data_IF_471767483162
#
_entry.id   IF_471767483162
#
_cell.length_a   1.000
_cell.length_b   1.000
_cell.length_c   1.000
_cell.angle_alpha   90.00
_cell.angle_beta   90.00
_cell.angle_gamma   90.00
#
_symmetry.space_group_name_H-M   'P 1'
#
loop_
_entity.id
_entity.type
_entity.pdbx_description
1 polymer ?
#
# COMPACT_ATOMS: atom_id res chain seq x y z
N UNK A 1 -13.25 -2.93 32.83
CA UNK A 1 -13.64 -2.45 31.44
C UNK A 1 -12.90 -2.13 30.63
N UNK A 2 -12.45 -2.75 29.49
CA UNK A 2 -11.71 -2.32 28.27
C UNK A 2 -13.06 -1.26 27.94
N UNK A 3 -12.42 0.02 27.73
CA UNK A 3 -13.65 0.84 26.59
C UNK A 3 -13.18 0.05 25.62
N UNK A 4 -14.78 0.00 24.60
CA UNK A 4 -14.55 -0.03 23.23
C UNK A 4 -14.20 0.82 22.12
N UNK A 5 -12.55 0.61 21.65
CA UNK A 5 -12.17 1.48 20.77
C UNK A 5 -12.90 1.76 19.71
N UNK A 6 -13.40 3.14 19.68
CA UNK A 6 -14.13 3.33 18.47
C UNK A 6 -13.61 4.51 17.85
N UNK A 7 -12.78 4.50 16.67
CA UNK A 7 -12.20 5.66 16.47
C UNK A 7 -13.26 6.12 14.94
N UNK A 8 -13.31 7.53 15.19
CA UNK A 8 -14.06 8.11 14.50
C UNK A 8 -13.55 8.36 12.67
N UNK A 9 -13.85 7.76 12.01
CA UNK A 9 -12.92 7.23 10.73
C UNK A 9 -13.41 8.66 9.73
N UNK A 10 -13.85 10.19 10.09
CA UNK A 10 -13.97 11.20 9.61
C UNK A 10 -12.38 12.08 9.70
N UNK A 11 -11.18 11.46 11.05
CA UNK A 11 -10.58 12.11 11.06
C UNK A 11 -9.06 11.97 9.67
N UNK A 12 -9.68 11.34 8.97
CA UNK A 12 -9.43 10.50 7.46
C UNK A 12 -9.07 11.84 6.38
N UNK A 13 -8.30 12.27 5.52
CA UNK A 13 -8.66 13.10 4.53
C UNK A 13 -8.50 12.11 3.28
N UNK A 14 -9.49 12.17 2.04
CA UNK A 14 -9.32 11.68 1.05
C UNK A 14 -8.44 12.02 0.13
N UNK A 15 -7.20 11.86 -0.40
CA UNK A 15 -6.38 12.46 -1.59
C UNK A 15 -5.72 11.43 -1.89
N UNK A 16 -5.54 11.95 -3.69
CA UNK A 16 -4.91 10.83 -4.43
C UNK A 16 -3.31 10.77 -3.84
N UNK A 17 -2.69 9.40 -4.17
CA UNK A 17 -1.47 9.05 -3.37
C UNK A 17 -0.64 10.36 -4.04
N UNK A 18 -0.49 10.52 -5.52
CA UNK A 18 0.09 12.03 -5.88
C UNK A 18 0.17 13.21 -4.94
N UNK A 19 -0.78 13.87 -4.40
CA UNK A 19 -1.12 14.55 -4.03
C UNK A 19 -0.51 14.23 -2.42
N UNK A 20 -0.40 13.17 -2.07
CA UNK A 20 0.10 12.83 -0.76
C UNK A 20 2.16 12.91 -0.73
N UNK A 21 2.11 12.39 -1.94
CA UNK A 21 3.49 11.90 -2.21
C UNK A 21 3.97 13.73 -2.64
N UNK A 22 3.50 14.67 -2.69
CA UNK A 22 3.83 15.74 -3.57
C UNK A 22 4.31 16.68 -1.96
N UNK A 23 3.72 16.41 -0.84
CA UNK A 23 3.63 17.21 0.29
C UNK A 23 4.64 16.21 1.26
N UNK A 24 5.29 15.31 0.82
CA UNK A 24 7.04 14.61 1.63
C UNK A 24 7.81 15.91 1.96
N UNK A 25 7.60 17.20 1.56
CA UNK A 25 8.61 17.95 1.78
C UNK A 25 8.65 18.95 3.08
N UNK A 26 7.10 18.81 3.36
CA UNK A 26 6.68 19.78 4.44
C UNK A 26 6.00 18.62 5.91
N UNK A 27 5.65 17.87 5.50
CA UNK A 27 5.60 16.85 6.21
C UNK A 27 6.59 15.09 6.12
N UNK A 28 6.92 14.71 7.63
CA UNK A 28 7.77 13.28 7.63
C UNK A 28 6.43 12.26 7.51
N UNK A 29 7.24 11.83 6.59
CA UNK A 29 6.69 10.22 6.92
C UNK A 29 7.24 9.07 7.74
N UNK A 30 6.59 7.90 7.79
CA UNK A 30 7.15 6.72 7.96
C UNK A 30 8.75 5.90 6.79
N UNK A 31 8.42 6.17 5.95
CA UNK A 31 9.57 5.90 4.77
C UNK A 31 10.58 7.03 4.66
N UNK A 32 10.56 8.01 4.99
CA UNK A 32 11.54 9.05 5.51
C UNK A 32 12.40 8.83 6.19
N UNK A 33 11.75 8.36 7.67
CA UNK A 33 12.16 8.05 8.71
C UNK A 33 13.09 6.41 8.64
N UNK A 34 12.41 6.07 7.84
CA UNK A 34 13.20 4.71 7.49
C UNK A 34 14.32 4.83 6.61
N UNK A 35 13.98 5.49 5.94
CA UNK A 35 15.36 6.10 5.00
C UNK A 35 16.37 6.55 5.60
N UNK A 36 16.21 7.67 6.93
CA UNK A 36 17.09 8.04 8.04
C UNK A 36 17.77 7.10 8.33
N UNK A 37 16.90 6.24 9.28
CA UNK A 37 17.56 4.85 10.19
C UNK A 37 18.73 4.09 9.25
N UNK A 38 18.29 3.79 7.50
CA UNK A 38 18.76 3.08 6.92
C UNK A 38 20.12 3.60 6.66
N UNK A 39 20.40 5.13 6.59
CA UNK A 39 21.42 5.79 6.36
C UNK A 39 20.62 7.71 5.49
N UNK A 40 21.39 8.45 7.01
CA UNK A 40 21.22 9.73 7.07
C UNK A 40 21.20 10.51 5.33
N UNK A 41 22.52 10.18 4.57
CA UNK A 41 22.72 10.84 3.70
C UNK A 41 21.53 10.13 2.53
N UNK A 42 21.25 8.96 2.61
CA UNK A 42 20.10 8.41 1.30
C UNK A 42 18.62 9.40 1.83
N UNK A 43 18.56 9.35 3.12
CA UNK A 43 17.41 10.73 3.78
C UNK A 43 17.65 11.74 2.73
N UNK A 44 18.79 12.35 3.26
CA UNK A 44 19.05 13.48 2.56
C UNK A 44 19.28 14.00 1.23
N UNK A 45 19.78 13.11 0.48
CA UNK A 45 19.71 12.84 -1.20
C UNK A 45 18.45 12.57 -1.53
N UNK A 46 17.48 11.82 -1.46
CA UNK A 46 15.95 12.10 -1.72
C UNK A 46 15.31 13.21 -1.40
N UNK A 47 15.49 13.63 0.21
CA UNK A 47 14.60 14.80 0.18
C UNK A 47 14.95 16.43 -0.73
N UNK A 48 16.66 16.34 -0.44
CA UNK A 48 16.69 17.41 -1.54
C UNK A 48 16.61 17.68 -3.46
N UNK A 49 16.05 16.30 -3.59
CA UNK A 49 15.73 15.86 -4.80
C UNK A 49 16.86 15.72 -5.90
N UNK A 50 18.10 15.03 -5.02
CA UNK A 50 19.42 14.81 -5.62
C UNK A 50 19.62 13.50 -6.02
N UNK A 51 18.42 12.34 -5.58
CA UNK A 51 17.89 10.89 -6.53
C UNK A 51 16.37 11.00 -6.17
N UNK A 52 15.93 10.71 -7.98
CA UNK A 52 14.89 10.66 -8.36
C UNK A 52 14.32 8.81 -8.08
N UNK A 53 13.59 8.41 -7.04
CA UNK A 53 12.38 7.59 -7.14
C UNK A 53 11.97 7.38 -8.82
N UNK A 54 12.35 5.99 -8.82
CA UNK A 54 12.24 5.05 -10.46
C UNK A 54 11.01 4.42 -9.88
N UNK A 55 9.59 4.85 -10.36
CA UNK A 55 8.57 3.78 -10.76
C UNK A 55 8.70 2.45 -11.45
N UNK A 56 8.49 1.28 -11.11
CA UNK A 56 9.31 -0.22 -11.14
C UNK A 56 7.97 -0.97 -11.37
N UNK A 57 7.92 -2.05 -12.06
CA UNK A 57 7.15 -2.77 -12.79
C UNK A 57 6.59 -3.66 -11.21
N UNK A 58 7.35 -3.54 -10.27
CA UNK A 58 6.68 -4.35 -8.81
C UNK A 58 5.96 -3.34 -7.99
N UNK A 59 6.34 -1.67 -8.20
CA UNK A 59 5.65 -0.67 -7.35
C UNK A 59 4.34 -1.04 -7.86
N UNK A 60 4.19 -0.79 -9.38
CA UNK A 60 2.81 -0.55 -9.80
C UNK A 60 2.25 -2.10 -9.71
N UNK A 61 2.70 -3.35 -9.58
CA UNK A 61 1.59 -4.04 -9.26
C UNK A 61 1.37 -4.26 -7.44
N UNK A 62 2.23 -3.86 -6.57
CA UNK A 62 2.20 -3.62 -5.76
C UNK A 62 0.97 -2.90 -5.26
N UNK A 63 0.94 -1.33 -6.16
CA UNK A 63 -0.52 -0.38 -5.67
C UNK A 63 -1.31 -1.35 -6.36
N UNK A 64 -1.78 -1.70 -7.99
CA UNK A 64 -2.71 -2.25 -8.23
C UNK A 64 -3.48 -2.63 -7.32
N UNK A 65 -2.42 -3.78 -6.58
CA UNK A 65 -2.78 -5.23 -5.12
C UNK A 65 -3.41 -4.39 -4.31
N UNK A 66 -3.01 -3.48 -3.92
CA UNK A 66 -3.35 -2.79 -2.99
C UNK A 66 -4.64 -1.83 -2.73
N UNK A 67 -5.04 -1.26 -4.23
CA UNK A 67 -6.33 -0.88 -5.10
C UNK A 67 -7.32 -1.65 -4.82
N UNK A 68 -6.70 -3.30 -5.35
CA UNK A 68 -7.66 -4.51 -5.97
C UNK A 68 -8.34 -4.84 -4.32
N UNK A 69 -7.52 -4.76 -3.50
CA UNK A 69 -7.60 -5.60 -2.20
C UNK A 69 -8.52 -4.60 -1.40
N UNK A 70 -7.93 -3.32 -0.66
CA UNK A 70 -8.78 -2.34 -0.08
C UNK A 70 -9.68 -1.68 -0.32
N UNK A 71 -9.75 -1.12 -1.61
CA UNK A 71 -10.77 -0.03 -2.14
C UNK A 71 -11.56 -0.94 -3.10
N UNK A 72 -11.48 -2.21 -3.36
CA UNK A 72 -12.38 -3.18 -4.49
C UNK A 72 -12.05 -2.89 -6.08
N UNK A 73 -12.61 -3.37 -6.76
CA UNK A 73 -12.88 -3.85 -8.16
C UNK A 73 -13.13 -2.82 -8.54
N UNK A 74 -14.22 -2.03 -8.42
CA UNK A 74 -14.72 -0.63 -9.23
C UNK A 74 -13.33 0.35 -9.10
N UNK A 75 -12.74 0.74 -7.94
CA UNK A 75 -11.84 1.46 -8.01
C UNK A 75 -10.65 0.82 -8.73
N UNK A 76 -10.17 -0.17 -8.34
CA UNK A 76 -9.14 -0.81 -9.84
C UNK A 76 -9.14 -0.55 -11.19
N UNK A 77 -10.51 -1.14 -11.50
CA UNK A 77 -10.94 -0.90 -12.94
C UNK A 77 -11.08 0.53 -12.98
N UNK A 78 -10.95 1.94 -12.07
CA UNK A 78 -11.15 3.20 -12.76
C UNK A 78 -10.24 3.59 -12.40
N UNK A 79 -8.60 2.97 -11.67
CA UNK A 79 -7.82 3.71 -11.60
C UNK A 79 -6.75 3.22 -12.31
N UNK A 80 -6.71 1.88 -12.75
CA UNK A 80 -5.74 1.04 -13.88
C UNK A 80 -6.49 0.57 -15.08
N UNK A 81 -5.34 0.69 -16.41
CA UNK A 81 -5.57 0.55 -17.30
C UNK A 81 -5.75 -1.65 -17.52
N UNK A 82 -6.62 -2.20 -17.48
CA UNK A 82 -6.32 -4.01 -17.28
C UNK A 82 -6.68 -4.43 -18.24
N UNK A 83 -5.27 -5.22 -18.67
CA UNK A 83 -5.30 -5.96 -19.99
C UNK A 83 -4.03 -5.40 -20.97
N UNK A 84 -4.30 -5.39 -22.42
CA UNK A 84 -3.18 -4.87 -23.13
C UNK A 84 -4.04 -5.03 -24.75
N UNK A 85 -3.44 -4.43 -25.83
CA UNK A 85 -3.37 -4.94 -26.91
C UNK A 85 -3.38 -6.16 -27.72
N UNK A 86 -4.23 -6.94 -28.22
CA UNK A 86 -3.93 -7.89 -28.83
C UNK A 86 -3.39 -7.78 -30.35
N UNK A 87 -2.29 -8.74 -30.80
CA UNK A 87 -1.64 -9.08 -31.84
C UNK A 87 -2.52 -9.56 -32.98
N UNK A 88 -3.17 -8.69 -33.69
CA UNK A 88 -4.50 -9.16 -35.07
C UNK A 88 -3.44 -10.50 -36.10
N UNK A 89 -2.59 -10.47 -35.97
CA UNK A 89 -1.72 -11.80 -36.64
C UNK A 89 -1.99 -13.26 -36.18
N UNK A 90 -1.84 -13.12 -34.64
CA UNK A 90 -1.38 -14.21 -33.90
C UNK A 90 -2.89 -14.73 -32.84
N UNK A 91 -3.79 -13.87 -32.80
CA UNK A 91 -4.78 -13.51 -31.74
C UNK A 91 -4.48 -13.58 -30.35
N UNK A 92 -2.57 -13.19 -29.86
CA UNK A 92 -2.12 -13.19 -28.86
C UNK A 92 -2.04 -12.02 -28.09
N UNK A 93 -2.10 -11.33 -26.77
CA UNK A 93 -1.61 -10.21 -26.16
C UNK A 93 -0.36 -10.02 -27.01
N UNK A 94 0.16 -8.69 -26.89
CA UNK A 94 1.22 -8.07 -26.75
C UNK A 94 1.75 -8.33 -25.60
N UNK A 95 3.42 -8.52 -25.58
CA UNK A 95 4.04 -8.38 -24.20
C UNK A 95 3.95 -7.05 -23.67
N UNK A 96 4.35 -6.91 -22.59
CA UNK A 96 4.40 -6.08 -21.39
C UNK A 96 5.42 -5.12 -22.00
N UNK A 97 6.88 -5.26 -22.21
CA UNK A 97 7.68 -4.97 -22.77
C UNK A 97 7.90 -4.03 -24.01
N UNK A 98 6.64 -4.47 -24.82
CA UNK A 98 6.82 -3.78 -25.93
C UNK A 98 6.44 -2.60 -26.50
N UNK A 99 5.60 -1.80 -28.02
CA UNK A 99 6.27 -0.25 -27.46
C UNK A 99 4.59 -0.35 -28.24
N UNK A 100 3.73 -1.67 -28.33
CA UNK A 100 2.19 -1.47 -28.91
C UNK A 100 1.68 -1.38 -27.24
N UNK A 101 2.11 -2.50 -26.61
CA UNK A 101 1.62 -2.09 -24.99
C UNK A 101 1.77 -0.62 -24.14
N UNK A 102 3.27 -0.43 -24.36
CA UNK A 102 3.45 1.24 -23.83
C UNK A 102 2.33 2.23 -24.56
N UNK A 103 2.08 2.36 -25.89
CA UNK A 103 1.18 3.12 -26.30
C UNK A 103 -0.22 2.72 -26.06
N UNK A 104 -0.84 1.52 -26.09
CA UNK A 104 -2.24 2.00 -25.61
C UNK A 104 -2.31 1.96 -24.01
N UNK A 105 -1.71 1.02 -23.20
CA UNK A 105 -1.61 2.06 -21.38
C UNK A 105 -1.53 3.54 -21.91
N UNK A 106 -0.81 4.43 -22.48
CA UNK A 106 -0.72 5.69 -23.00
C UNK A 106 -2.00 6.65 -23.84
N UNK A 107 -2.82 5.86 -24.55
CA UNK A 107 -4.08 5.75 -25.04
C UNK A 107 -4.84 5.78 -23.73
N UNK A 108 -4.79 4.64 -23.11
CA UNK A 108 -6.04 5.17 -21.88
C UNK A 108 -5.72 5.94 -20.63
N UNK A 109 -4.75 6.47 -20.75
CA UNK A 109 -4.79 7.83 -19.92
C UNK A 109 -4.18 6.96 -18.22
N UNK A 110 -4.01 6.17 -18.14
CA UNK A 110 -4.29 5.16 -16.70
C UNK A 110 -3.25 4.05 -17.03
N UNK A 111 -2.13 4.03 -15.47
CA UNK A 111 -1.07 3.04 -15.40
C UNK A 111 -1.46 1.76 -16.10
N UNK A 112 -0.98 0.95 -17.08
CA UNK A 112 -1.07 -0.20 -17.81
C UNK A 112 -0.90 -1.77 -16.54
N UNK A 113 -2.37 -2.49 -16.51
CA UNK A 113 -1.45 -3.68 -15.82
C UNK A 113 -1.80 -4.79 -16.46
N UNK A 114 -0.54 -5.65 -17.21
CA UNK A 114 -0.94 -6.86 -18.16
C UNK A 114 -1.11 -7.86 -18.14
N UNK A 115 -2.01 -8.37 -18.69
CA UNK A 115 -2.46 -9.80 -18.52
C UNK A 115 -1.86 -11.10 -17.79
N UNK A 116 -0.51 -11.20 -17.66
CA UNK A 116 0.40 -11.46 -16.98
C UNK A 116 0.26 -11.15 -15.48
N UNK A 117 -0.12 -10.08 -15.43
CA UNK A 117 0.20 -9.61 -13.78
C UNK A 117 -1.16 -9.40 -13.02
N UNK A 118 -2.46 -9.27 -14.23
CA UNK A 118 -3.62 -9.48 -13.74
C UNK A 118 -4.16 -10.73 -12.90
N UNK A 119 -3.79 -11.53 -13.33
CA UNK A 119 -3.96 -13.14 -12.64
C UNK A 119 -3.32 -13.13 -11.04
N UNK A 120 -1.97 -12.36 -11.38
CA UNK A 120 -1.24 -12.47 -10.22
C UNK A 120 -1.82 -12.00 -8.84
N UNK A 121 -2.43 -10.72 -9.37
CA UNK A 121 -3.19 -9.52 -8.50
C UNK A 121 -4.54 -10.21 -8.34
N UNK A 122 -5.71 -10.66 -8.99
CA UNK A 122 -6.53 -11.40 -8.59
C UNK A 122 -6.37 -12.33 -7.71
N UNK A 123 -5.56 -13.64 -7.89
CA UNK A 123 -4.92 -14.28 -7.11
C UNK A 123 -4.40 -14.10 -5.50
N UNK A 124 -3.73 -13.23 -5.77
CA UNK A 124 -3.44 -12.67 -4.07
C UNK A 124 -4.70 -11.94 -3.46
N UNK A 125 -5.68 -11.68 -4.01
CA UNK A 125 -6.71 -10.98 -3.39
C UNK A 125 -7.87 -12.52 -2.98
N UNK A 126 -7.56 -13.33 -4.00
CA UNK A 126 -8.33 -14.71 -3.90
C UNK A 126 -7.52 -15.46 -2.30
N UNK A 127 -6.02 -15.34 -2.10
CA UNK A 127 -5.39 -15.93 -1.47
C UNK A 127 -5.87 -15.21 0.00
N UNK A 128 -5.92 -13.76 0.28
CA UNK A 128 -6.30 -12.84 1.71
C UNK A 128 -7.93 -13.15 1.82
N UNK A 129 -8.81 -13.97 0.78
CA UNK A 129 -10.07 -13.61 0.95
C UNK A 129 -10.24 -15.11 1.32
N UNK A 130 -9.15 -15.81 1.44
CA UNK A 130 -9.31 -17.30 2.09
C UNK A 130 -8.65 -17.06 3.79
N UNK A 131 -7.83 -16.36 4.39
CA UNK A 131 -8.32 -16.27 5.36
C UNK A 131 -9.05 -15.02 6.14
N UNK A 132 -9.75 -16.12 7.53
CA UNK A 132 -11.24 -15.23 7.60
C UNK A 132 -10.68 -14.03 8.71
N UNK A 133 -9.37 -14.08 9.51
CA UNK A 133 -8.74 -13.01 10.28
C UNK A 133 -8.19 -11.93 9.48
N UNK A 134 -7.46 -12.28 8.26
CA UNK A 134 -7.71 -11.02 7.04
C UNK A 134 -8.76 -10.06 6.62
N UNK A 135 -9.79 -10.89 6.25
CA UNK A 135 -11.45 -10.59 6.29
C UNK A 135 -11.93 -9.94 7.12
N UNK A 136 -11.83 -10.24 8.04
CA UNK A 136 -12.42 -9.92 9.67
C UNK A 136 -11.87 -8.49 9.67
N UNK A 137 -10.38 -8.14 9.83
CA UNK A 137 -9.83 -6.79 9.41
C UNK A 137 -10.34 -5.79 8.24
N UNK A 138 -10.60 -6.44 7.30
CA UNK A 138 -10.65 -5.36 6.34
C UNK A 138 -11.94 -5.16 5.83
N UNK A 139 -13.36 -6.36 7.10
CA UNK A 139 -14.48 -5.75 6.65
C UNK A 139 -15.22 -4.36 6.64
N UNK A 140 -14.83 -3.67 7.58
CA UNK A 140 -15.32 -2.37 7.92
C UNK A 140 -13.88 -1.69 8.38
N UNK A 141 -14.18 -0.29 8.03
CA UNK A 141 -12.96 0.54 8.12
C UNK A 141 -13.24 1.59 6.88
N UNK A 142 -11.99 2.11 6.59
CA UNK A 142 -11.48 3.00 5.77
C UNK A 142 -10.05 2.62 4.78
N UNK A 143 -10.03 3.14 3.60
CA UNK A 143 -8.96 2.60 2.82
C UNK A 143 -8.11 3.84 2.42
N UNK A 144 -6.91 3.91 2.56
CA UNK A 144 -6.04 4.71 2.26
C UNK A 144 -6.45 6.45 2.49
N UNK A 145 -6.53 6.37 3.70
CA UNK A 145 -6.91 7.77 4.23
C UNK A 145 -5.69 8.58 5.07
N UNK A 146 -5.54 9.55 4.43
CA UNK A 146 -4.43 10.55 5.18
C UNK A 146 -4.69 11.12 6.04
N UNK A 147 -3.68 10.83 7.07
CA UNK A 147 -3.60 11.78 8.60
C UNK A 147 -2.47 12.66 8.58
N UNK A 148 -2.37 14.17 9.06
CA UNK A 148 -1.41 15.04 9.17
C UNK A 148 -1.85 15.24 10.96
N UNK A 149 -0.77 15.04 11.58
CA UNK A 149 -0.70 15.56 13.00
C UNK A 149 0.57 16.38 13.51
N UNK A 150 1.09 16.83 14.02
CA UNK A 150 2.37 17.11 14.41
C UNK A 150 2.95 16.33 15.81
N UNK A 151 3.77 15.43 15.28
CA UNK A 151 4.71 14.73 16.62
C UNK A 151 6.01 15.15 16.60
N UNK A 152 6.55 14.91 17.74
CA UNK A 152 7.91 15.06 18.92
C UNK A 152 8.21 16.40 17.98
N UNK A 153 7.30 17.30 17.90
CA UNK A 153 7.69 18.97 17.40
C UNK A 153 8.23 18.99 15.81
N UNK A 154 7.72 17.84 15.35
CA UNK A 154 7.41 17.59 13.42
C UNK A 154 5.97 17.65 12.93
N UNK A 155 6.03 18.49 11.87
CA UNK A 155 4.67 17.88 10.80
C UNK A 155 4.89 16.82 10.61
N UNK A 156 4.00 15.41 10.72
CA UNK A 156 4.07 14.15 10.18
C UNK A 156 2.68 14.12 9.47
N UNK A 157 3.01 13.02 8.19
CA UNK A 157 1.59 12.64 7.79
C UNK A 157 1.72 11.08 7.56
N UNK A 158 0.74 10.20 7.22
CA UNK A 158 0.52 9.10 7.31
C UNK A 158 -0.70 8.64 6.31
N UNK A 159 -0.32 8.10 5.11
CA UNK A 159 -0.82 7.21 4.44
C UNK A 159 -1.54 5.64 4.99
N UNK A 160 -2.75 5.28 5.50
CA UNK A 160 -3.17 4.19 5.98
C UNK A 160 -3.62 3.23 5.02
N UNK A 161 -3.27 2.62 5.02
CA UNK A 161 -4.03 1.31 4.06
C UNK A 161 -5.18 1.00 4.42
N UNK A 162 -5.21 0.72 5.65
CA UNK A 162 -6.59 0.71 6.35
C UNK A 162 -6.63 1.14 7.54
N UNK A 163 -7.62 1.43 8.17
CA UNK A 163 -7.89 1.65 9.14
C UNK A 163 -9.65 1.46 9.47
N UNK A 164 -9.45 0.30 10.54
CA UNK A 164 -10.42 -0.07 11.30
C UNK A 164 -11.32 0.54 12.34
N UNK A 165 -12.36 1.01 13.00
CA UNK A 165 -12.82 2.21 14.10
C UNK A 165 -12.55 1.39 15.34
N UNK A 166 -12.65 -0.09 15.12
CA UNK A 166 -12.85 -0.84 16.54
C UNK A 166 -11.38 -1.55 16.45
N UNK A 167 -10.34 -1.82 15.47
CA UNK A 167 -9.22 -2.90 15.76
C UNK A 167 -8.09 -1.70 15.47
N UNK A 168 -8.03 -0.76 14.83
CA UNK A 168 -6.94 0.09 14.74
C UNK A 168 -6.51 -0.15 13.50
N UNK A 169 -5.18 0.30 13.18
CA UNK A 169 -4.58 0.46 12.07
C UNK A 169 -3.86 -1.17 11.36
N UNK A 170 -4.31 -1.18 10.21
CA UNK A 170 -4.13 -2.55 9.28
C UNK A 170 -3.24 -1.92 8.04
N UNK A 171 -2.23 -2.38 8.13
CA UNK A 171 -1.22 -2.36 7.17
C UNK A 171 -1.10 -4.09 6.15
N UNK A 172 -1.62 -3.67 4.90
CA UNK A 172 -1.54 -4.68 3.79
C UNK A 172 0.36 -4.71 3.19
N UNK A 173 0.42 -6.04 3.08
CA UNK A 173 2.11 -6.20 2.59
C UNK A 173 1.50 -7.72 1.81
N UNK A 174 2.55 -7.21 0.71
CA UNK A 174 2.94 -8.88 -0.52
C UNK A 174 4.29 -8.95 0.08
N UNK A 175 4.20 -10.25 0.04
CA UNK A 175 5.39 -11.05 0.36
C UNK A 175 5.88 -12.30 -0.50
N UNK A 176 7.40 -12.46 -0.36
CA UNK A 176 7.59 -13.80 -1.47
C UNK A 176 7.50 -15.11 -0.44
N UNK A 177 7.52 -15.38 0.73
CA UNK A 177 7.47 -16.40 1.64
C UNK A 177 7.18 -15.89 3.01
N UNK A 178 5.40 -16.36 3.56
CA UNK A 178 5.54 -16.09 4.79
C UNK A 178 6.33 -17.21 5.79
N UNK A 179 6.90 -18.39 5.72
CA UNK A 179 7.92 -18.79 6.39
C UNK A 179 8.82 -17.42 6.81
N UNK A 180 9.12 -16.98 6.40
CA UNK A 180 10.44 -16.20 6.41
C UNK A 180 9.72 -14.69 6.69
N UNK A 181 8.16 -14.36 6.56
CA UNK A 181 8.01 -12.83 7.21
C UNK A 181 8.37 -12.52 8.03
N UNK A 182 8.50 -12.79 8.76
CA UNK A 182 8.87 -11.99 10.91
C UNK A 182 10.22 -11.52 10.51
N UNK A 183 10.71 -12.11 9.79
CA UNK A 183 12.21 -11.66 9.64
C UNK A 183 12.84 -10.66 8.69
N UNK A 184 11.73 -10.47 7.44
CA UNK A 184 11.92 -9.72 6.40
C UNK A 184 10.95 -8.25 7.01
N UNK A 185 9.93 -8.62 7.96
CA UNK A 185 9.22 -7.64 8.50
C UNK A 185 10.54 -6.45 9.51
N UNK A 186 11.17 -7.60 9.87
CA UNK A 186 12.47 -7.02 10.46
C UNK A 186 13.25 -6.02 9.82
N UNK A 187 13.29 -6.72 8.33
CA UNK A 187 14.47 -6.27 7.72
C UNK A 187 14.80 -5.27 6.87
N UNK A 188 12.71 -5.11 6.70
CA UNK A 188 12.32 -4.14 5.76
C UNK A 188 11.43 -3.37 6.44
N UNK A 189 11.49 -3.13 7.93
CA UNK A 189 11.64 -2.08 9.27
C UNK A 189 9.78 -2.32 9.53
N UNK A 190 8.86 -2.69 8.94
CA UNK A 190 7.51 -2.72 9.12
C UNK A 190 7.15 -2.62 10.38
N UNK A 191 7.32 -3.11 11.63
CA UNK A 191 7.39 -2.63 12.82
C UNK A 191 7.53 -0.81 13.11
N UNK A 192 8.99 -0.30 12.74
CA UNK A 192 8.78 0.65 12.85
C UNK A 192 7.75 1.87 11.94
N UNK A 193 7.60 1.25 10.71
CA UNK A 193 6.51 1.76 10.11
C UNK A 193 4.83 2.06 11.36
N UNK A 194 4.73 0.77 11.42
CA UNK A 194 3.46 0.88 12.61
C UNK A 194 3.41 1.76 13.61
N UNK A 195 4.96 1.45 14.21
CA UNK A 195 4.88 2.74 15.45
C UNK A 195 4.86 3.71 15.04
N UNK A 196 5.35 4.11 13.79
CA UNK A 196 5.14 5.60 13.72
C UNK A 196 3.58 5.99 13.10
N UNK A 197 2.94 4.92 12.68
CA UNK A 197 1.52 5.46 12.15
C UNK A 197 0.69 5.57 13.20
N UNK A 198 1.11 4.30 14.34
CA UNK A 198 0.49 4.38 15.66
C UNK A 198 -0.19 5.65 16.49
N UNK A 199 1.74 6.27 16.47
CA UNK A 199 1.98 7.13 17.54
C UNK A 199 1.29 8.60 17.00
N UNK A 200 1.55 8.73 15.75
CA UNK A 200 1.26 9.90 14.45
C UNK A 200 -0.99 9.63 14.90
N UNK A 201 -1.05 8.21 15.06
CA UNK A 201 -2.94 8.55 15.44
C UNK A 201 -2.97 9.02 16.61
N UNK A 202 -2.15 8.16 17.34
CA UNK A 202 -2.49 8.31 18.82
C UNK A 202 -2.54 10.10 19.12
N UNK A 203 -1.51 11.00 18.90
CA UNK A 203 -2.33 12.88 18.98
C UNK A 203 -3.40 13.11 18.37
N UNK A 204 -4.09 12.36 17.31
CA UNK A 204 -5.22 12.78 17.26
C UNK A 204 -6.32 12.20 18.08
N UNK A 205 -6.36 10.69 18.00
CA UNK A 205 -7.34 10.48 19.15
C UNK A 205 -7.13 10.05 20.77
N UNK A 206 -5.66 10.32 20.92
CA UNK A 206 -5.66 10.19 22.24
C UNK A 206 -5.07 9.01 23.14
N UNK A 207 -5.29 8.19 21.92
CA UNK A 207 -4.92 6.71 22.54
C UNK A 207 -3.87 6.35 21.67
N UNK A 208 -3.66 5.35 22.28
CA UNK A 208 -2.57 3.96 21.51
C UNK A 208 -3.54 2.95 20.76
N UNK A 209 -3.57 2.19 19.41
CA UNK A 209 -4.34 1.50 19.09
C UNK A 209 -4.20 0.42 18.42
N UNK A 210 -4.40 -1.14 18.64
CA UNK A 210 -3.96 -2.03 18.24
C UNK A 210 -3.08 -1.72 16.33
N UNK A 211 -2.62 -2.40 16.74
CA UNK A 211 -1.86 -2.59 14.64
C UNK A 211 -1.76 -3.99 14.27
N UNK A 212 -2.43 -3.96 12.60
CA UNK A 212 -2.31 -5.63 12.10
C UNK A 212 -0.85 -4.78 11.29
N UNK A 213 -0.49 -6.14 10.93
CA UNK A 213 0.09 -6.70 9.45
C UNK A 213 -1.03 -7.60 8.75
N UNK A 214 -1.31 -7.49 7.06
CA UNK A 214 -2.00 -8.62 6.75
C UNK A 214 -0.91 -8.76 5.61
N UNK A 215 -0.17 -9.82 5.26
CA UNK A 215 0.33 -10.08 4.39
C UNK A 215 0.13 -11.20 3.46
N UNK A 216 0.33 -10.95 2.06
CA UNK A 216 -0.25 -12.38 0.80
C UNK A 216 1.17 -12.41 0.19
N UNK A 217 1.14 -13.53 -0.46
CA UNK A 217 2.13 -13.95 -0.97
C UNK A 217 2.01 -14.04 -2.41
N UNK A 218 3.23 -13.26 -3.26
CA UNK A 218 2.89 -13.09 -4.72
C UNK A 218 2.92 -14.36 -5.82
N UNK A 219 3.12 -15.46 -4.56
CA UNK A 219 3.24 -16.92 -5.34
C UNK A 219 2.47 -17.81 -4.82
N UNK A 220 2.19 -19.03 -6.11
CA UNK A 220 1.68 -20.34 -5.60
C UNK A 220 2.13 -20.59 -4.14
N UNK A 221 1.02 -21.08 -3.20
CA UNK A 221 0.22 -20.98 -3.18
C UNK A 221 -0.93 -19.58 -2.72
N UNK A 222 -0.27 -18.51 -2.56
CA UNK A 222 -1.10 -16.95 -2.43
C UNK A 222 -1.58 -16.99 -0.81
N UNK A 223 -0.26 -17.84 -0.12
CA UNK A 223 -1.24 -17.87 1.46
C UNK A 223 -1.15 -16.69 2.22
N UNK A 224 -1.98 -16.43 2.67
CA UNK A 224 -2.38 -14.88 3.94
C UNK A 224 -2.10 -15.18 4.85
N UNK A 225 -1.50 -14.10 5.76
CA UNK A 225 -1.54 -14.56 7.21
C UNK A 225 -1.86 -12.77 7.76
N UNK A 226 -1.88 -13.02 9.13
CA UNK A 226 -1.90 -11.93 10.10
C UNK A 226 -1.24 -11.63 11.06
N UNK A 227 -0.02 -10.68 11.28
CA UNK A 227 0.18 -10.80 12.80
C UNK A 227 -0.38 -9.34 13.54
#
# INVERSE_FOLDING_TARGET
MAMDLSIDLNILETEPAEQYHAQAKDHLSSHQLIDFIKCPWLHFKKHSGLIQDKETTAYLIGRATHCRILEGRDAYESQFALGGPINPKTDRPFGKDTQAFRGWAQKQGKPGVHYDDLDQIENMASGLSMNNKAVDLLLYGRAEGVLRADYCGMSCQCRYDWLHPHEGVVDLKTCDDLTWFESDARRYRYINQLAFYQAVLAEVIGELVPVHIVAVEKKEPYRCGVW
#
